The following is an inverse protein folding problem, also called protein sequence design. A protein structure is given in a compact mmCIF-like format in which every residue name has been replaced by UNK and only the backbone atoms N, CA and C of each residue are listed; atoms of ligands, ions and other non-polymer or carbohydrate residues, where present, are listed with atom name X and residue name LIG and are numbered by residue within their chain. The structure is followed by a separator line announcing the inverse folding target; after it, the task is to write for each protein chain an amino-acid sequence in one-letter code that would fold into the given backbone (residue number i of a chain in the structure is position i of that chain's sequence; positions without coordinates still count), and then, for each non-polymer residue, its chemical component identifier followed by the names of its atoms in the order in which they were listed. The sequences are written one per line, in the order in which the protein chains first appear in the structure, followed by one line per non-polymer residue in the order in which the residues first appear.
data_IF_603978119381
#
_entry.id   IF_603978119381
#
_cell.length_a   1.000
_cell.length_b   1.000
_cell.length_c   1.000
_cell.angle_alpha   90.00
_cell.angle_beta   90.00
_cell.angle_gamma   90.00
#
_symmetry.space_group_name_H-M   'P 1'
#
loop_
_entity.id
_entity.type
_entity.pdbx_description
1 polymer ?
#
# COMPACT_ATOMS: atom_id res chain seq x y z
N UNK A 1 0.60 -34.08 6.20
CA UNK A 1 1.97 -33.41 5.34
C UNK A 1 2.05 -32.74 4.47
N UNK A 2 1.14 -32.66 3.69
CA UNK A 2 0.69 -32.03 2.21
C UNK A 2 0.30 -30.53 2.76
N UNK A 3 -0.23 -30.38 4.06
CA UNK A 3 -1.12 -28.87 3.94
C UNK A 3 0.38 -27.81 5.09
N UNK A 4 1.14 -28.84 5.40
CA UNK A 4 2.41 -28.10 6.55
C UNK A 4 3.09 -27.53 5.58
N UNK A 5 3.58 -28.55 4.30
CA UNK A 5 4.96 -28.04 2.91
C UNK A 5 3.84 -27.00 2.45
N UNK A 6 2.85 -26.76 2.11
CA UNK A 6 2.28 -25.66 1.55
C UNK A 6 1.94 -24.36 2.51
N UNK A 7 1.99 -24.08 4.29
CA UNK A 7 2.24 -23.28 4.89
C UNK A 7 3.66 -22.86 5.14
N UNK A 8 4.27 -23.70 4.65
CA UNK A 8 6.05 -23.86 4.37
C UNK A 8 6.40 -22.69 3.44
N UNK A 9 5.69 -23.50 2.45
CA UNK A 9 5.65 -22.44 1.14
C UNK A 9 5.59 -21.00 0.82
N UNK A 10 4.23 -20.80 1.57
CA UNK A 10 3.56 -19.41 1.89
C UNK A 10 4.32 -18.71 2.73
N UNK A 11 4.96 -18.70 3.58
CA UNK A 11 6.28 -18.04 4.70
C UNK A 11 7.09 -18.02 3.46
N UNK A 12 7.58 -18.64 2.70
CA UNK A 12 8.94 -18.64 1.51
C UNK A 12 8.29 -17.76 1.24
N UNK A 13 7.52 -17.73 0.30
CA UNK A 13 7.16 -16.71 -0.81
C UNK A 13 6.81 -15.87 -0.15
N UNK A 14 6.10 -14.89 1.00
CA UNK A 14 5.88 -13.66 1.44
C UNK A 14 7.22 -13.44 1.65
N UNK A 15 8.51 -14.07 2.49
CA UNK A 15 9.48 -13.50 3.17
C UNK A 15 10.45 -13.11 1.59
N UNK A 16 10.09 -13.41 0.69
CA UNK A 16 10.85 -12.46 -0.57
C UNK A 16 10.54 -11.56 -0.79
N UNK A 17 9.36 -10.58 -0.47
CA UNK A 17 9.08 -9.12 -0.10
C UNK A 17 9.45 -8.49 0.94
N UNK A 18 9.32 -9.18 1.92
CA UNK A 18 9.16 -8.90 3.25
C UNK A 18 10.24 -9.01 4.21
N UNK A 19 10.36 -8.03 5.55
CA UNK A 19 11.45 -8.99 6.43
C UNK A 19 11.14 -10.16 7.13
N UNK A 20 11.67 -10.79 7.45
CA UNK A 20 11.29 -12.20 7.72
C UNK A 20 11.07 -12.08 9.07
N UNK A 21 9.49 -12.05 9.51
CA UNK A 21 9.03 -11.79 10.97
C UNK A 21 9.58 -12.77 11.54
N UNK A 22 9.54 -12.23 13.40
CA UNK A 22 9.98 -12.88 14.14
C UNK A 22 9.06 -14.48 14.67
N UNK A 23 7.53 -14.00 14.10
CA UNK A 23 6.96 -15.43 14.26
C UNK A 23 5.83 -15.42 13.69
N UNK A 24 4.84 -16.40 13.03
CA UNK A 24 3.88 -15.97 12.43
C UNK A 24 2.92 -17.42 12.99
N UNK A 25 1.69 -17.07 12.62
CA UNK A 25 0.74 -18.10 13.28
C UNK A 25 -0.42 -18.53 11.99
N UNK A 26 -0.28 -19.51 11.41
CA UNK A 26 -1.25 -20.06 10.40
C UNK A 26 -2.16 -21.28 10.96
N UNK A 27 -3.39 -20.78 11.32
CA UNK A 27 -4.61 -21.93 11.24
C UNK A 27 -3.75 -22.43 12.88
N UNK A 28 -3.53 -23.61 12.90
CA UNK A 28 -3.38 -24.31 14.25
C UNK A 28 -1.46 -24.41 14.38
N UNK A 29 -0.67 -23.87 13.28
CA UNK A 29 0.74 -24.28 13.36
C UNK A 29 1.19 -22.51 13.67
N UNK A 30 2.22 -23.29 14.33
CA UNK A 30 3.49 -21.65 14.85
C UNK A 30 4.25 -21.62 14.42
N UNK A 31 4.92 -20.77 13.55
CA UNK A 31 5.81 -20.95 12.52
C UNK A 31 7.07 -19.87 13.34
N UNK A 32 8.22 -20.31 14.18
CA UNK A 32 9.42 -19.55 13.50
C UNK A 32 10.75 -19.78 12.96
N UNK A 33 10.95 -18.25 11.80
CA UNK A 33 11.98 -18.54 11.06
C UNK A 33 13.19 -19.18 12.35
N UNK A 34 14.28 -19.69 11.69
CA UNK A 34 15.74 -20.02 12.04
C UNK A 34 16.80 -19.80 11.61
N UNK A 35 16.48 -19.88 9.98
CA UNK A 35 17.50 -18.67 9.38
C UNK A 35 17.11 -18.72 7.74
N UNK A 36 17.38 -17.59 7.00
CA UNK A 36 16.91 -17.07 5.64
C UNK A 36 18.21 -15.91 5.28
N UNK A 37 18.21 -16.71 4.23
CA UNK A 37 19.33 -15.83 3.29
C UNK A 37 18.36 -15.37 1.72
N UNK A 38 18.73 -13.94 1.90
CA UNK A 38 17.92 -13.65 0.36
C UNK A 38 19.17 -13.55 -0.26
N UNK A 39 18.90 -13.67 -1.90
CA UNK A 39 19.83 -13.41 -2.81
C UNK A 39 19.27 -12.40 -3.98
N UNK A 40 19.61 -11.86 -4.57
CA UNK A 40 19.29 -10.50 -5.76
C UNK A 40 20.13 -11.34 -6.64
N UNK A 41 19.34 -11.09 -8.08
CA UNK A 41 20.40 -11.02 -9.33
C UNK A 41 19.26 -10.54 -10.14
N UNK A 42 19.03 -9.09 -10.86
CA UNK A 42 18.39 -8.07 -11.46
C UNK A 42 16.77 -8.47 -11.04
N UNK A 43 16.05 -8.80 -11.63
CA UNK A 43 14.51 -8.90 -10.94
C UNK A 43 14.38 -10.22 -10.50
N UNK A 44 15.44 -11.21 -9.87
CA UNK A 44 15.25 -12.58 -9.71
C UNK A 44 15.50 -12.54 -8.46
N UNK A 45 15.01 -12.85 -7.30
CA UNK A 45 15.46 -13.26 -5.96
C UNK A 45 15.33 -14.81 -5.92
N UNK A 46 16.47 -15.09 -5.24
CA UNK A 46 16.03 -16.62 -4.20
C UNK A 46 16.13 -16.48 -2.70
N UNK A 47 15.25 -17.37 -2.47
CA UNK A 47 15.37 -17.17 -0.63
C UNK A 47 15.06 -18.55 -0.47
N UNK A 48 16.43 -18.63 0.45
CA UNK A 48 16.69 -20.50 1.06
C UNK A 48 16.49 -20.16 2.36
N UNK A 49 15.80 -20.21 3.49
CA UNK A 49 15.62 -20.49 4.28
C UNK A 49 15.22 -22.12 5.22
N UNK A 50 15.56 -21.86 7.03
CA UNK A 50 14.91 -22.72 7.40
C UNK A 50 14.10 -22.51 8.68
N UNK A 51 13.43 -23.14 8.92
CA UNK A 51 11.93 -23.06 9.88
C UNK A 51 11.62 -24.19 10.74
N UNK A 52 11.26 -23.42 12.16
CA UNK A 52 10.50 -24.56 13.20
C UNK A 52 8.95 -23.95 12.79
N UNK A 53 8.13 -24.99 12.30
CA UNK A 53 6.80 -25.37 12.61
C UNK A 53 6.16 -26.35 13.58
N UNK A 54 5.63 -26.02 14.78
CA UNK A 54 5.01 -26.49 15.98
C UNK A 54 3.28 -26.37 15.69
N UNK A 55 2.63 -27.60 15.66
CA UNK A 55 1.41 -27.33 15.92
C UNK A 55 0.91 -27.46 17.30
N UNK A 56 -0.61 -26.10 17.80
CA UNK A 56 -0.56 -25.82 18.89
C UNK A 56 -1.81 -26.67 19.24
N UNK A 57 -1.96 -27.87 18.41
CA UNK A 57 -3.24 -28.91 19.17
C UNK A 57 -2.03 -30.04 19.31
N UNK A 58 -1.06 -30.40 18.79
CA UNK A 58 -0.62 -31.57 19.12
C UNK A 58 0.75 -31.93 19.51
N UNK A 59 1.46 -29.93 19.50
CA UNK A 59 2.48 -29.53 20.24
C UNK A 59 3.67 -30.24 19.49
N UNK A 60 3.58 -31.04 18.56
CA UNK A 60 4.73 -31.58 17.12
C UNK A 60 5.34 -30.18 17.02
N UNK A 61 6.84 -30.31 17.21
CA UNK A 61 7.51 -29.58 16.31
C UNK A 61 8.34 -30.17 15.23
N UNK A 62 8.70 -29.55 13.64
CA UNK A 62 8.98 -29.87 12.85
C UNK A 62 10.17 -28.75 12.36
N UNK A 63 11.22 -29.42 11.90
CA UNK A 63 12.19 -28.14 11.22
C UNK A 63 12.37 -28.45 9.91
N UNK A 64 11.70 -27.74 8.96
CA UNK A 64 11.37 -27.39 7.36
C UNK A 64 12.69 -27.00 7.03
N UNK A 65 13.28 -26.58 5.55
CA UNK A 65 14.05 -26.50 4.60
C UNK A 65 13.39 -25.87 3.59
N UNK A 66 13.33 -24.82 3.11
CA UNK A 66 12.67 -23.92 2.38
C UNK A 66 13.43 -23.46 1.56
N UNK A 67 13.36 -23.27 -0.32
CA UNK A 67 13.89 -22.75 -1.35
C UNK A 67 13.00 -22.08 -2.14
N UNK A 68 13.11 -20.59 -2.13
CA UNK A 68 11.95 -19.90 -2.98
C UNK A 68 12.83 -19.07 -4.32
N UNK A 69 12.00 -19.55 -5.57
CA UNK A 69 12.83 -18.44 -6.42
C UNK A 69 11.53 -17.44 -7.03
N UNK A 70 11.71 -16.48 -6.96
CA UNK A 70 11.01 -15.39 -7.45
C UNK A 70 11.59 -14.83 -8.76
N UNK A 71 10.75 -14.80 -10.42
CA UNK A 71 11.19 -14.58 -11.38
C UNK A 71 10.26 -13.26 -12.04
N UNK A 72 9.59 -12.88 -11.56
CA UNK A 72 8.66 -11.41 -11.34
C UNK A 72 7.00 -11.77 -11.16
N UNK A 73 6.32 -10.86 -10.50
CA UNK A 73 5.16 -11.17 -11.25
C UNK A 73 4.64 -12.08 -10.20
N UNK A 74 3.52 -13.51 -10.79
CA UNK A 74 3.27 -14.33 -10.21
C UNK A 74 4.05 -15.38 -10.41
N UNK A 75 5.34 -15.57 -10.60
CA UNK A 75 6.68 -16.80 -11.31
C UNK A 75 6.87 -16.89 -10.10
N UNK A 76 6.25 -17.78 -9.14
CA UNK A 76 6.97 -18.54 -7.93
C UNK A 76 6.85 -20.06 -8.09
N UNK A 77 8.61 -20.47 -7.49
CA UNK A 77 8.55 -21.67 -7.01
C UNK A 77 8.86 -22.01 -6.45
N UNK A 78 8.39 -22.45 -5.10
CA UNK A 78 8.61 -22.98 -3.92
C UNK A 78 8.65 -24.44 -3.58
N UNK A 79 10.05 -24.83 -3.02
CA UNK A 79 10.45 -26.01 -2.69
C UNK A 79 10.48 -26.25 -1.30
N UNK A 80 9.90 -27.35 -0.73
CA UNK A 80 9.54 -27.84 0.79
C UNK A 80 10.15 -29.28 1.08
N UNK A 81 11.15 -29.49 2.22
CA UNK A 81 11.62 -30.51 2.84
C UNK A 81 11.50 -30.82 4.58
N UNK A 82 11.95 -31.80 4.71
CA UNK A 82 11.82 -31.77 6.33
C UNK A 82 13.27 -32.01 6.63
N UNK A 83 13.86 -31.01 7.50
CA UNK A 83 15.03 -31.53 7.32
C UNK A 83 15.51 -32.28 8.41
N UNK A 84 16.40 -33.21 8.33
CA UNK A 84 16.53 -34.48 8.88
C UNK A 84 18.06 -34.53 8.93
N UNK A 85 19.09 -33.67 8.15
CA UNK A 85 20.55 -33.55 8.39
C UNK A 85 20.77 -32.15 8.67
N UNK A 86 21.27 -31.51 9.73
CA UNK A 86 21.85 -30.21 9.33
C UNK A 86 23.29 -29.92 8.65
N UNK A 87 23.88 -30.74 7.91
CA UNK A 87 25.16 -30.58 7.10
C UNK A 87 24.41 -30.78 5.90
N UNK A 88 23.70 -31.35 5.63
CA UNK A 88 22.37 -31.13 4.11
C UNK A 88 21.76 -30.16 3.90
N UNK A 89 21.41 -29.31 4.82
CA UNK A 89 21.12 -28.25 4.83
C UNK A 89 22.02 -26.90 4.68
N UNK A 90 23.04 -27.06 4.53
CA UNK A 90 24.66 -26.06 4.36
C UNK A 90 24.93 -26.44 3.24
N UNK A 91 24.92 -27.90 2.69
CA UNK A 91 25.50 -28.42 1.50
C UNK A 91 23.88 -27.71 0.25
N UNK A 92 23.21 -27.79 0.48
CA UNK A 92 21.95 -27.86 -0.22
C UNK A 92 22.15 -26.06 -0.65
N UNK A 93 22.51 -25.30 0.47
CA UNK A 93 22.22 -23.88 0.30
C UNK A 93 23.37 -23.20 -0.25
N UNK A 94 24.63 -24.05 -0.11
CA UNK A 94 26.24 -23.48 -1.10
C UNK A 94 25.67 -23.53 -2.43
N UNK A 95 24.98 -25.31 -2.59
CA UNK A 95 24.71 -25.27 -4.30
C UNK A 95 23.73 -24.87 -5.06
N UNK A 96 22.40 -24.23 -4.36
CA UNK A 96 21.25 -23.74 -4.42
C UNK A 96 21.91 -22.22 -4.77
N UNK A 97 22.16 -21.74 -3.88
CA UNK A 97 23.10 -20.34 -4.25
C UNK A 97 23.79 -20.45 -4.98
N UNK A 98 25.23 -21.20 -5.51
CA UNK A 98 26.10 -21.48 -6.51
C UNK A 98 25.45 -21.45 -7.87
N UNK A 99 24.32 -21.97 -8.08
CA UNK A 99 23.62 -21.93 -9.42
C UNK A 99 23.25 -20.82 -9.66
N UNK A 100 22.69 -19.87 -8.46
CA UNK A 100 22.05 -19.24 -8.81
C UNK A 100 22.85 -17.86 -9.34
N UNK A 101 23.54 -17.86 -8.45
CA UNK A 101 25.18 -16.70 -9.32
C UNK A 101 25.66 -17.28 -10.53
N UNK A 102 25.54 -18.48 -10.94
CA UNK A 102 25.96 -18.82 -12.39
C UNK A 102 25.24 -18.51 -13.14
N UNK A 103 24.23 -17.85 -12.98
CA UNK A 103 22.68 -16.94 -14.07
C UNK A 103 22.28 -18.76 -15.08
N UNK A 104 22.24 -19.62 -14.54
CA UNK A 104 21.88 -20.57 -15.62
C UNK A 104 20.32 -21.32 -14.99
N UNK A 105 19.40 -20.88 -15.30
CA UNK A 105 18.09 -21.24 -14.52
C UNK A 105 18.23 -22.39 -14.59
N UNK A 106 18.71 -23.06 -15.18
CA UNK A 106 18.47 -24.96 -16.01
C UNK A 106 19.18 -25.54 -15.32
N UNK A 107 20.43 -24.99 -14.81
CA UNK A 107 21.16 -25.72 -13.97
C UNK A 107 20.58 -25.33 -12.59
N UNK A 108 19.96 -24.14 -11.93
CA UNK A 108 19.20 -23.88 -10.85
C UNK A 108 18.21 -24.63 -10.25
N UNK A 109 17.23 -24.91 -11.49
CA UNK A 109 15.99 -25.77 -11.15
C UNK A 109 16.67 -27.36 -10.75
N UNK A 110 17.84 -27.54 -11.41
CA UNK A 110 17.93 -28.97 -11.44
C UNK A 110 18.49 -28.96 -10.02
N UNK A 111 19.62 -27.87 -9.21
CA UNK A 111 19.92 -28.28 -8.27
C UNK A 111 19.12 -28.57 -7.17
N UNK A 112 17.84 -27.19 -7.16
CA UNK A 112 16.54 -27.72 -6.42
C UNK A 112 16.15 -29.00 -6.23
N UNK A 113 15.69 -29.79 -7.56
CA UNK A 113 15.04 -30.85 -8.03
C UNK A 113 15.92 -31.61 -7.38
N UNK A 114 17.32 -31.53 -6.97
CA UNK A 114 17.92 -32.67 -6.66
C UNK A 114 18.01 -32.94 -5.11
N UNK A 115 17.89 -31.72 -4.47
CA UNK A 115 17.42 -31.45 -2.85
C UNK A 115 16.15 -31.92 -2.23
N UNK A 116 15.40 -31.25 -3.20
CA UNK A 116 13.78 -31.49 -2.84
C UNK A 116 13.22 -32.24 -3.80
N UNK A 117 13.29 -33.34 -3.43
CA UNK A 117 12.65 -34.89 -3.93
C UNK A 117 11.09 -34.58 -4.34
N UNK A 118 10.27 -33.61 -4.56
CA UNK A 118 8.93 -33.66 -4.55
C UNK A 118 8.34 -32.43 -5.53
N UNK A 119 6.79 -32.38 -5.20
CA UNK A 119 6.55 -31.21 -6.03
C UNK A 119 6.92 -30.07 -5.53
N UNK A 120 6.68 -28.72 -6.14
CA UNK A 120 7.55 -27.37 -6.23
C UNK A 120 5.91 -26.88 -6.28
N UNK A 121 5.97 -25.66 -5.01
CA UNK A 121 4.67 -25.28 -4.76
C UNK A 121 4.40 -23.89 -5.34
N UNK A 122 3.42 -23.89 -6.74
CA UNK A 122 3.68 -22.12 -7.29
C UNK A 122 2.22 -21.14 -6.03
N UNK A 123 2.63 -20.41 -6.71
CA UNK A 123 0.97 -19.42 -5.94
C UNK A 123 -0.13 -19.70 -5.88
N UNK A 124 -0.55 -20.64 -7.07
CA UNK A 124 -2.07 -21.61 -7.39
C UNK A 124 -2.22 -22.64 -6.84
N UNK A 125 -1.27 -23.30 -5.72
CA UNK A 125 -0.92 -24.52 -4.75
C UNK A 125 -1.07 -24.04 -3.13
N UNK A 126 -1.14 -22.85 -3.15
CA UNK A 126 -1.61 -22.36 -1.76
C UNK A 126 -3.21 -21.81 -1.50
N UNK A 127 -3.30 -22.00 -0.29
CA UNK A 127 -4.43 -21.81 0.23
C UNK A 127 -5.32 -20.77 -0.48
N UNK A 128 -6.77 -20.74 -0.63
CA UNK A 128 -7.44 -19.15 -0.89
C UNK A 128 -6.99 -17.90 -0.24
N UNK A 129 -6.90 -17.95 1.10
CA UNK A 129 -6.30 -16.95 2.06
C UNK A 129 -4.86 -16.76 1.83
N UNK A 130 -4.03 -17.51 2.15
CA UNK A 130 -3.16 -16.76 1.27
C UNK A 130 -2.42 -16.82 -0.13
N UNK A 131 -3.05 -17.14 -1.01
CA UNK A 131 -2.90 -16.62 -2.69
C UNK A 131 -3.58 -15.62 -2.55
N UNK A 132 -4.66 -14.77 -1.74
CA UNK A 132 -4.86 -13.74 -2.03
C UNK A 132 -4.28 -12.52 -1.63
N UNK A 133 -3.10 -12.76 -0.09
CA UNK A 133 -2.38 -12.25 0.02
C UNK A 133 -1.00 -12.29 -0.28
N UNK A 134 -0.71 -12.98 -1.04
CA UNK A 134 0.64 -13.23 -1.68
C UNK A 134 0.04 -12.28 -3.03
N UNK A 135 -0.93 -12.15 -3.33
CA UNK A 135 -1.16 -11.79 -4.88
C UNK A 135 -1.14 -10.40 -4.93
N UNK A 136 -2.05 -9.93 -3.73
CA UNK A 136 -1.91 -8.26 -3.15
C UNK A 136 -0.52 -7.89 -2.81
N UNK A 137 0.21 -8.10 -2.47
CA UNK A 137 1.84 -7.62 -2.15
C UNK A 137 2.37 -7.90 -3.61
N UNK A 138 2.26 -9.12 -4.15
CA UNK A 138 2.72 -8.52 -5.82
C UNK A 138 2.26 -7.98 -6.51
N UNK A 139 0.67 -7.23 -6.72
CA UNK A 139 0.28 -6.12 -7.13
C UNK A 139 0.94 -4.98 -6.94
N UNK A 140 0.85 -4.99 -5.06
CA UNK A 140 1.48 -3.69 -4.59
C UNK A 140 2.94 -3.36 -5.41
N UNK A 141 3.43 -4.33 -5.38
CA UNK A 141 5.14 -3.96 -5.79
C UNK A 141 5.09 -3.94 -7.42
N UNK A 142 4.19 -4.56 -8.57
CA UNK A 142 4.24 -4.20 -9.49
C UNK A 142 3.72 -2.78 -9.72
N UNK A 143 2.64 -2.39 -9.08
CA UNK A 143 2.06 -0.95 -9.17
C UNK A 143 3.56 0.28 -8.61
N UNK A 144 4.25 -0.16 -7.45
CA UNK A 144 5.38 0.95 -7.11
C UNK A 144 6.34 0.84 -8.60
N UNK A 145 6.67 -0.22 -8.77
CA UNK A 145 7.36 -0.17 -10.14
C UNK A 145 7.14 0.59 -11.10
N UNK A 146 5.92 0.36 -11.40
CA UNK A 146 5.50 1.01 -12.88
C UNK A 146 5.09 2.84 -12.27
N UNK A 147 4.96 2.77 -11.24
CA UNK A 147 4.78 4.44 -10.84
C UNK A 147 6.49 4.96 -10.79
N UNK A 148 7.14 4.41 -10.08
CA UNK A 148 8.69 5.11 -10.39
C UNK A 148 8.82 5.39 -12.03
N UNK A 149 8.86 4.31 -12.78
CA UNK A 149 8.96 4.28 -14.21
C UNK A 149 7.86 5.63 -14.90
N UNK A 150 6.84 6.03 -14.23
CA UNK A 150 6.18 6.61 -14.99
C UNK A 150 6.86 8.00 -14.22
N UNK A 151 6.94 8.32 -13.06
CA UNK A 151 7.43 9.73 -12.78
C UNK A 151 8.79 9.76 -12.77
N UNK A 152 9.48 9.02 -12.82
CA UNK A 152 11.38 9.25 -14.01
C UNK A 152 10.71 9.79 -15.67
N UNK A 153 9.60 8.79 -16.38
CA UNK A 153 9.51 9.62 -17.24
C UNK A 153 8.81 10.17 -17.73
N UNK A 154 7.97 11.31 -16.83
CA UNK A 154 7.46 12.66 -16.86
C UNK A 154 8.22 13.68 -15.95
N UNK A 155 9.38 13.08 -15.22
CA UNK A 155 10.20 14.34 -14.80
C UNK A 155 10.97 14.59 -15.84
N UNK A 156 11.52 13.49 -16.68
CA UNK A 156 12.59 13.68 -18.00
C UNK A 156 12.44 14.03 -19.16
N UNK A 157 11.25 13.98 -19.05
CA UNK A 157 10.67 14.91 -20.43
C UNK A 157 9.53 15.95 -20.44
N UNK A 158 9.70 16.27 -18.89
CA UNK A 158 8.52 17.18 -18.90
C UNK A 158 9.12 18.74 -19.23
N UNK A 159 10.07 19.09 -19.60
CA UNK A 159 10.43 20.32 -20.53
C UNK A 159 10.93 20.56 -21.69
N UNK A 160 10.70 19.35 -22.48
CA UNK A 160 10.59 18.87 -24.11
C UNK A 160 8.94 19.22 -24.14
N UNK A 161 8.16 18.44 -23.07
CA UNK A 161 6.64 18.66 -23.72
C UNK A 161 6.23 20.12 -23.15
N UNK A 162 6.54 20.82 -22.76
CA UNK A 162 6.56 22.44 -21.90
C UNK A 162 7.04 23.28 -23.45
N UNK A 163 8.39 23.11 -24.11
CA UNK A 163 8.48 23.42 -25.53
C UNK A 163 8.00 23.41 -26.67
N UNK A 164 7.56 22.13 -26.40
CA UNK A 164 6.36 21.72 -27.54
C UNK A 164 4.70 22.26 -27.41
N UNK A 165 4.64 22.52 -26.08
CA UNK A 165 3.26 23.04 -25.71
C UNK A 165 3.39 24.54 -25.94
N UNK A 166 4.57 25.40 -25.98
CA UNK A 166 4.99 26.94 -26.22
C UNK A 166 5.01 26.77 -27.74
N UNK A 167 5.09 25.98 -28.32
CA UNK A 167 5.66 25.67 -29.60
C UNK A 167 3.93 25.98 -30.79
N UNK A 168 2.68 25.57 -29.99
CA UNK A 168 1.43 24.70 -30.12
C UNK A 168 1.57 23.55 -30.95
N UNK A 169 2.73 22.93 -30.46
CA UNK A 169 2.94 21.47 -31.31
C UNK A 169 2.18 20.15 -30.61
N UNK A 170 1.68 19.24 -31.01
CA UNK A 170 1.13 18.23 -30.82
C UNK A 170 2.28 17.48 -29.37
N UNK A 171 1.75 17.60 -28.19
CA UNK A 171 2.45 16.89 -27.15
C UNK A 171 2.27 14.99 -27.26
N UNK A 172 3.30 14.45 -26.98
CA UNK A 172 2.86 12.61 -27.21
C UNK A 172 1.69 12.20 -26.41
N UNK A 173 0.92 11.58 -26.76
CA UNK A 173 0.00 11.36 -25.60
C UNK A 173 0.33 10.17 -24.81
N UNK A 174 1.82 9.34 -25.26
CA UNK A 174 2.32 8.48 -24.22
C UNK A 174 2.92 9.79 -22.48
N UNK A 175 2.81 10.84 -22.89
CA UNK A 175 3.42 11.72 -22.33
C UNK A 175 2.35 12.20 -21.45
N UNK A 176 1.11 12.62 -22.04
CA UNK A 176 -0.22 13.29 -21.23
C UNK A 176 -0.16 12.00 -20.29
N UNK A 177 -0.99 10.41 -20.85
CA UNK A 177 -0.62 8.92 -20.00
C UNK A 177 0.42 9.35 -18.85
N UNK A 178 1.41 9.31 -18.80
CA UNK A 178 2.15 9.70 -17.63
C UNK A 178 2.23 10.72 -16.80
N UNK A 179 1.94 12.12 -17.18
CA UNK A 179 1.37 13.50 -16.43
C UNK A 179 0.16 12.90 -15.45
N UNK A 180 -0.55 12.60 -16.39
CA UNK A 180 -2.04 12.20 -15.86
C UNK A 180 -1.91 11.23 -14.77
N UNK A 181 -1.47 10.12 -14.90
CA UNK A 181 -0.77 9.28 -13.79
C UNK A 181 -0.56 9.75 -12.22
N UNK A 182 0.90 10.96 -12.96
CA UNK A 182 2.07 11.03 -11.97
C UNK A 182 1.18 12.16 -11.07
N UNK A 183 0.49 12.75 -11.56
CA UNK A 183 -0.54 14.07 -11.08
C UNK A 183 -1.60 13.58 -10.43
N UNK A 184 -2.44 12.65 -10.73
CA UNK A 184 -3.30 11.97 -9.70
C UNK A 184 -2.87 11.50 -8.29
N UNK A 185 -1.98 10.59 -8.74
CA UNK A 185 -0.85 9.82 -7.70
C UNK A 185 -0.38 11.14 -6.56
N UNK A 186 0.33 12.37 -7.41
CA UNK A 186 0.42 13.20 -6.20
C UNK A 186 -0.91 13.57 -5.62
N UNK A 187 -2.31 13.98 -6.31
CA UNK A 187 -3.17 13.98 -5.47
C UNK A 187 -3.16 13.66 -4.21
N UNK A 188 -3.78 12.16 -4.36
CA UNK A 188 -3.74 11.09 -3.42
C UNK A 188 -2.86 11.48 -2.23
N UNK A 189 -1.58 11.46 -2.77
CA UNK A 189 -0.52 11.58 -1.42
C UNK A 189 -1.05 12.92 -0.48
N UNK A 190 -0.69 13.87 -1.55
CA UNK A 190 -1.21 15.61 -0.73
C UNK A 190 -1.92 15.30 -0.07
N UNK A 191 -3.85 14.53 -0.23
CA UNK A 191 -4.75 14.50 0.38
C UNK A 191 -4.16 13.26 1.71
N UNK A 192 -3.45 12.30 1.49
CA UNK A 192 -3.53 11.46 2.56
C UNK A 192 -2.89 12.39 3.77
N UNK A 193 -1.88 13.40 3.11
CA UNK A 193 -0.93 14.17 4.53
C UNK A 193 -1.82 15.10 5.15
N UNK A 194 -2.93 16.06 4.75
CA UNK A 194 -3.98 16.25 5.08
C UNK A 194 -5.03 15.50 6.32
N UNK A 195 -5.14 14.45 6.00
CA UNK A 195 -5.85 13.76 6.65
C UNK A 195 -4.50 13.00 8.62
N UNK A 196 -3.76 13.18 7.92
CA UNK A 196 -2.47 13.14 9.25
C UNK A 196 -2.42 14.67 9.96
N UNK A 197 -3.38 15.65 9.81
CA UNK A 197 -2.92 16.98 10.33
C UNK A 197 -2.15 17.93 9.59
N UNK A 198 -1.33 17.59 8.57
CA UNK A 198 0.13 18.39 7.90
C UNK A 198 -0.51 18.87 6.54
N UNK A 199 -0.22 20.60 6.64
CA UNK A 199 -0.97 21.08 6.00
C UNK A 199 -0.07 20.93 4.17
N UNK A 200 -0.89 20.45 3.42
CA UNK A 200 -0.17 20.03 1.81
C UNK A 200 0.19 21.17 1.22
N UNK A 201 1.72 21.53 1.77
CA UNK A 201 2.24 22.72 0.45
C UNK A 201 2.25 21.99 -1.13
N UNK A 202 2.16 20.96 -0.80
CA UNK A 202 2.12 20.69 -2.82
C UNK A 202 0.82 20.76 -3.38
N UNK A 203 -0.21 21.05 -2.98
CA UNK A 203 -1.82 20.45 -3.42
C UNK A 203 -1.48 22.31 -4.32
N UNK A 204 -1.45 23.15 -4.17
CA UNK A 204 -1.62 24.17 -5.06
C UNK A 204 -1.03 24.56 -6.31
N UNK A 205 0.73 23.84 -6.13
CA UNK A 205 1.87 23.61 -7.48
C UNK A 205 0.93 22.88 -8.27
N UNK A 206 0.92 20.92 -7.45
CA UNK A 206 -0.45 20.38 -8.16
C UNK A 206 -1.27 20.61 -8.97
N UNK A 207 -2.18 21.40 -8.74
CA UNK A 207 -3.14 21.88 -9.55
C UNK A 207 -2.91 22.56 -10.52
N UNK A 208 -1.84 23.76 -10.05
CA UNK A 208 -1.67 24.45 -11.45
C UNK A 208 -1.43 24.05 -12.24
N UNK A 209 -0.30 22.69 -12.09
CA UNK A 209 0.54 21.80 -12.68
C UNK A 209 -0.71 20.76 -13.83
N UNK A 210 -1.48 20.37 -13.34
CA UNK A 210 -2.39 19.74 -13.78
C UNK A 210 -3.50 20.46 -14.99
N UNK A 211 -4.03 21.47 -14.69
CA UNK A 211 -4.24 22.71 -15.35
C UNK A 211 -3.25 23.01 -16.55
N UNK A 212 -1.86 23.70 -16.63
CA UNK A 212 -1.30 23.60 -17.31
C UNK A 212 -1.09 22.08 -18.55
N UNK A 213 -1.21 21.69 -17.85
CA UNK A 213 -1.44 20.35 -18.99
C UNK A 213 -2.88 19.89 -19.37
N UNK A 214 -3.78 20.52 -18.85
CA UNK A 214 -5.30 20.53 -19.16
C UNK A 214 -5.63 18.83 -18.92
N UNK A 215 -4.67 18.39 -17.74
CA UNK A 215 -5.01 17.14 -17.59
C UNK A 215 -6.50 17.11 -16.11
N UNK A 216 -7.43 16.35 -16.51
CA UNK A 216 -8.93 16.11 -15.51
C UNK A 216 -7.99 15.01 -14.19
N UNK A 217 -7.94 15.99 -12.80
CA UNK A 217 -8.02 15.09 -12.25
C UNK A 217 -9.13 14.26 -11.53
N UNK A 218 -8.68 13.26 -11.09
CA UNK A 218 -9.52 12.26 -10.69
C UNK A 218 -10.17 12.61 -8.90
N UNK A 219 -11.02 12.90 -9.35
CA UNK A 219 -11.19 13.80 -7.50
C UNK A 219 -11.99 12.51 -6.73
N UNK A 220 -12.19 11.66 -7.16
CA UNK A 220 -13.65 10.51 -6.51
C UNK A 220 -12.67 10.30 -5.12
N UNK A 221 -11.79 9.49 -5.14
CA UNK A 221 -10.61 9.04 -3.96
C UNK A 221 -10.85 10.59 -3.16
N UNK A 222 -10.49 11.35 -3.81
CA UNK A 222 -10.22 12.94 -2.66
C UNK A 222 -11.19 13.03 -2.11
N UNK A 223 -12.11 13.12 -2.62
CA UNK A 223 -14.01 13.72 -2.80
C UNK A 223 -14.19 12.26 -0.93
N UNK A 224 -13.93 11.39 -1.35
CA UNK A 224 -13.99 10.38 -0.32
C UNK A 224 -13.86 10.32 0.89
N UNK A 225 -12.52 10.98 0.82
CA UNK A 225 -11.33 11.11 1.78
C UNK A 225 -11.43 12.19 2.96
N UNK A 226 -12.02 13.59 1.82
CA UNK A 226 -12.32 14.76 2.21
C UNK A 226 -13.50 14.48 3.38
N UNK A 227 -14.37 14.20 2.35
CA UNK A 227 -15.97 14.03 3.50
C UNK A 227 -15.94 13.34 4.53
N UNK A 228 -14.69 11.96 4.84
CA UNK A 228 -14.79 11.39 5.92
C UNK A 228 -14.46 12.16 6.80
N UNK A 229 -13.19 12.65 6.98
CA UNK A 229 -12.47 13.84 7.28
C UNK A 229 -13.43 15.24 8.43
N UNK A 230 -14.51 15.81 6.98
CA UNK A 230 -15.07 16.39 7.34
C UNK A 230 -15.84 16.25 9.07
N UNK A 231 -16.59 14.92 8.43
CA UNK A 231 -17.62 14.09 9.19
C UNK A 231 -16.73 14.01 10.53
N UNK A 232 -15.84 13.35 10.86
CA UNK A 232 -15.07 12.94 12.01
C UNK A 232 -14.24 14.01 12.86
N UNK A 233 -13.87 15.84 12.11
CA UNK A 233 -13.88 16.93 12.74
C UNK A 233 -15.07 17.27 13.78
N UNK A 234 -15.99 17.61 12.24
CA UNK A 234 -17.43 17.98 13.30
C UNK A 234 -17.84 17.09 14.24
N UNK A 235 -17.53 15.67 14.20
CA UNK A 235 -17.91 14.54 15.93
C UNK A 235 -16.78 14.73 16.68
N UNK A 236 -15.63 15.57 16.87
CA UNK A 236 -14.41 15.92 17.44
C UNK A 236 -15.15 17.17 18.05
N UNK A 237 -15.01 18.23 17.19
CA UNK A 237 -15.73 19.60 17.50
C UNK A 237 -16.91 19.56 18.74
N UNK A 238 -18.07 18.30 18.54
CA UNK A 238 -18.94 18.15 19.56
C UNK A 238 -18.11 18.14 20.89
N UNK A 239 -17.30 17.40 20.93
CA UNK A 239 -16.38 17.14 22.14
C UNK A 239 -15.41 18.23 22.97
N UNK A 240 -14.65 18.65 21.90
CA UNK A 240 -13.86 20.11 22.13
C UNK A 240 -14.40 21.32 21.21
N UNK A 241 -15.44 21.84 21.34
CA UNK A 241 -15.55 23.19 20.75
C UNK A 241 -14.91 23.99 20.92
N UNK A 242 -14.09 24.10 21.83
CA UNK A 242 -13.03 25.13 21.74
C UNK A 242 -11.76 24.98 21.19
N UNK A 243 -11.46 24.21 20.35
CA UNK A 243 -10.69 23.54 19.92
C UNK A 243 -10.53 24.17 18.42
N UNK A 244 -9.58 25.34 18.27
CA UNK A 244 -9.77 26.27 16.68
C UNK A 244 -9.07 25.44 16.13
N UNK A 245 -8.17 24.47 16.11
CA UNK A 245 -7.73 23.76 15.09
C UNK A 245 -8.41 22.82 14.23
N UNK A 246 -9.59 22.09 14.70
CA UNK A 246 -10.35 21.61 14.66
C UNK A 246 -11.16 22.24 13.69
N UNK A 247 -12.11 23.28 13.86
CA UNK A 247 -12.38 24.20 12.47
C UNK A 247 -11.65 24.51 11.38
N UNK A 248 -10.06 25.15 11.63
CA UNK A 248 -9.66 25.29 10.84
C UNK A 248 -9.52 24.56 9.90
N UNK A 249 -9.02 22.56 10.29
CA UNK A 249 -8.78 21.46 9.43
C UNK A 249 -10.32 21.73 8.17
N UNK A 250 -11.69 21.75 8.95
CA UNK A 250 -12.66 21.61 8.27
C UNK A 250 -12.61 22.77 7.11
N UNK A 251 -12.14 24.11 7.69
CA UNK A 251 -12.23 25.02 6.32
C UNK A 251 -11.32 24.73 5.25
N UNK A 252 -10.26 24.29 5.57
CA UNK A 252 -9.12 24.09 4.43
C UNK A 252 -9.62 23.44 3.89
N UNK A 253 -10.31 21.75 4.16
CA UNK A 253 -11.02 20.97 3.25
C UNK A 253 -12.20 21.32 2.29
N UNK A 254 -12.78 22.41 3.26
CA UNK A 254 -13.70 22.99 2.11
C UNK A 254 -12.65 23.69 1.03
N UNK A 255 -12.31 24.88 1.24
CA UNK A 255 -11.62 25.62 0.33
C UNK A 255 -10.92 24.75 -0.72
N UNK A 256 -10.53 23.24 -0.21
CA UNK A 256 -9.62 22.85 -1.04
C UNK A 256 -10.63 21.98 -2.13
N UNK A 257 -11.59 21.87 -1.86
CA UNK A 257 -12.92 21.22 -2.67
C UNK A 257 -13.37 22.28 -3.51
N UNK A 258 -13.52 23.59 -2.92
CA UNK A 258 -13.52 24.94 -4.28
C UNK A 258 -12.84 24.64 -5.39
N UNK A 259 -11.28 24.51 -4.88
CA UNK A 259 -10.36 24.51 -5.79
C UNK A 259 -9.99 23.76 -6.71
N UNK A 260 -10.79 22.38 -6.27
CA UNK A 260 -11.10 21.19 -7.01
C UNK A 260 -11.56 21.41 -7.95
N UNK A 261 -12.82 21.90 -7.59
CA UNK A 261 -14.41 21.66 -7.75
C UNK A 261 -15.02 20.35 -7.85
N UNK A 262 -15.08 19.75 -6.47
CA UNK A 262 -15.48 18.92 -5.95
C UNK A 262 -17.12 19.25 -5.21
N UNK A 263 -17.69 18.69 -5.57
CA UNK A 263 -19.64 19.03 -5.22
C UNK A 263 -19.26 17.57 -4.12
N UNK A 264 -19.30 18.55 -2.12
CA UNK A 264 -19.40 17.01 -1.56
C UNK A 264 -20.75 17.02 -1.36
N UNK A 265 -20.96 15.91 -1.05
CA UNK A 265 -22.55 15.60 -0.49
C UNK A 265 -22.30 15.58 1.19
N UNK A 266 -22.58 16.73 2.27
CA UNK A 266 -22.07 16.50 3.32
C UNK A 266 -23.46 16.96 4.37
N UNK A 267 -24.64 15.96 4.20
CA UNK A 267 -25.72 15.93 4.59
C UNK A 267 -25.46 15.31 6.16
N UNK A 268 -24.60 14.45 6.09
CA UNK A 268 -24.19 14.05 7.60
C UNK A 268 -23.84 14.84 8.81
N UNK A 269 -22.81 15.67 8.00
CA UNK A 269 -22.05 16.46 8.52
C UNK A 269 -22.68 18.16 9.16
N UNK A 270 -24.01 18.50 7.91
CA UNK A 270 -24.51 18.97 8.46
C UNK A 270 -25.98 18.78 9.91
N UNK A 271 -26.33 17.78 9.80
CA UNK A 271 -27.57 16.80 10.16
C UNK A 271 -26.53 16.94 11.76
N UNK A 272 -25.27 17.13 11.94
CA UNK A 272 -24.52 16.42 13.19
C UNK A 272 -23.98 18.21 13.48
N UNK A 273 -23.72 19.08 12.72
CA UNK A 273 -24.02 20.21 13.36
C UNK A 273 -24.88 20.65 13.79
N UNK A 274 -26.14 20.27 13.38
CA UNK A 274 -27.70 20.93 14.03
C UNK A 274 -27.69 20.51 15.58
N UNK A 275 -27.50 19.43 15.81
CA UNK A 275 -27.42 18.31 16.73
C UNK A 275 -26.18 19.33 17.96
N UNK A 276 -25.19 19.15 17.54
CA UNK A 276 -24.07 20.20 18.29
C UNK A 276 -24.45 21.49 18.44
N UNK A 277 -25.27 22.66 17.80
CA UNK A 277 -25.55 23.28 17.53
C UNK A 277 -27.03 23.59 18.91
N UNK A 278 -27.56 22.49 19.03
CA UNK A 278 -28.35 22.56 20.28
C UNK A 278 -27.93 22.38 21.10
N UNK A 279 -27.02 21.09 21.23
CA UNK A 279 -25.93 21.00 22.75
C UNK A 279 -25.12 22.37 23.31
N UNK A 280 -24.47 23.52 22.14
CA UNK A 280 -23.78 24.63 22.61
C UNK A 280 -24.26 25.38 23.00
N UNK A 281 -25.81 25.68 22.69
CA UNK A 281 -26.73 26.65 23.11
C UNK A 281 -26.92 26.19 24.85
N UNK A 282 -27.10 25.55 25.34
CA UNK A 282 -27.20 25.37 26.55
C UNK A 282 -26.14 25.66 27.21
N UNK A 283 -24.76 25.02 26.16
CA UNK A 283 -24.02 25.29 27.31
C UNK A 283 -22.96 26.41 27.65
N UNK A 284 -23.19 26.88 26.23
CA UNK A 284 -23.15 28.59 25.91
C UNK A 284 -24.22 29.67 26.55
N UNK A 285 -25.23 29.09 27.35
CA UNK A 285 -26.16 30.26 27.64
C UNK A 285 -26.90 31.16 26.55
N UNK A 286 -26.63 30.17 25.38
CA UNK A 286 -27.38 30.85 24.02
C UNK A 286 -26.20 31.55 23.03
N UNK A 287 -25.40 31.69 23.22
CA UNK A 287 -23.96 32.56 22.19
C UNK A 287 -23.41 31.55 22.08
N UNK A 288 -23.45 30.82 20.70
CA UNK A 288 -22.49 30.22 20.05
C UNK A 288 -21.45 30.51 19.74
N UNK A 289 -19.93 29.83 20.11
CA UNK A 289 -19.01 30.12 19.90
C UNK A 289 -18.50 30.74 18.48
N UNK A 290 -17.93 31.86 17.87
CA UNK A 290 -17.59 32.45 16.49
C UNK A 290 -17.11 31.85 15.50
N UNK A 291 -16.66 31.16 15.80
CA UNK A 291 -16.12 29.53 14.87
C UNK A 291 -16.94 28.51 14.51
N UNK A 292 -18.08 28.25 15.35
CA UNK A 292 -19.37 27.77 15.41
C UNK A 292 -19.86 28.04 14.45
N UNK A 293 -20.28 29.37 14.52
CA UNK A 293 -20.98 30.06 13.75
C UNK A 293 -20.62 30.27 12.20
N UNK A 294 -19.07 29.99 12.65
CA UNK A 294 -18.65 30.79 10.66
C UNK A 294 -19.17 29.23 10.08
N UNK A 295 -18.20 27.90 11.03
CA UNK A 295 -18.78 26.47 9.93
C UNK A 295 -20.08 26.20 9.54
N UNK A 296 -20.97 27.15 10.42
CA UNK A 296 -22.46 26.68 10.42
C UNK A 296 -22.78 27.03 8.58
N UNK A 297 -22.37 28.85 8.74
CA UNK A 297 -22.30 29.42 7.33
C UNK A 297 -21.80 28.94 6.66
N UNK A 298 -20.41 27.94 6.38
CA UNK A 298 -19.95 27.33 5.45
C UNK A 298 -20.23 26.08 4.98
N UNK A 299 -21.22 25.49 5.71
CA UNK A 299 -22.08 24.27 5.77
C UNK A 299 -23.05 24.47 5.46
N UNK A 300 -23.33 25.36 4.93
CA UNK A 300 -24.86 26.14 4.34
C UNK A 300 -26.17 25.60 5.68
N UNK A 301 -25.67 25.49 6.98
CA UNK A 301 -26.95 25.12 7.91
C UNK A 301 -26.94 26.37 8.77
N UNK A 302 -28.54 26.73 8.34
CA UNK A 302 -29.35 27.50 9.64
C UNK A 302 -29.02 27.12 11.08
N UNK A 303 -28.80 27.89 11.86
CA UNK A 303 -28.96 27.50 13.58
C UNK A 303 -29.89 29.02 13.70
N UNK A 304 -31.05 27.72 13.65
CA UNK A 304 -32.43 29.10 13.97
C UNK A 304 -32.42 29.11 15.74
#
# INVERSE_FOLDING_TARGET
KADLARVAAHVGMFCVFDHVPASQRFYCYDIRPIDFSRHEWGDNVLLIGRIEVTNSITTESRELALSVIYLGGVDFRSSVAELVDPDWYSRMKEAVTGAFYAQSSTELIRKMDSYFPGDYYSVGDLFSEQRAEILKIVTEAMYREQAALFEAFYRKNKGVAKLLMDRAEQIPDTFMAAAGFVLNRSLVKEVEKLADGYFPEGLEPLIKEARFWRISLDTKRTEQLIRRRIIESVKQIHRTPLNKDLYHDVFLFLDLCRELDITLDLGEAQIRLLEIGHDFREQFNGDLPRLFKELAERLAVRLN
#
